data_IF_949165628355
#
_entry.id   IF_949165628355
#
_cell.length_a   1.000
_cell.length_b   1.000
_cell.length_c   1.000
_cell.angle_alpha   90.00
_cell.angle_beta   90.00
_cell.angle_gamma   90.00
#
_symmetry.space_group_name_H-M   'P 1'
#
loop_
_entity.id
_entity.type
_entity.pdbx_description
1 polymer ?
2 non-polymer ?
3 non-polymer ?
4 non-polymer ?
5 water ?
#
# COMPACT_ATOMS: atom_id res chain seq x y z
N UNK A 3 9.82 25.39 -2.06
CA UNK A 3 8.45 25.29 -2.58
C UNK A 3 7.99 23.83 -2.61
N UNK A 4 8.94 22.90 -2.75
CA UNK A 4 8.62 21.48 -2.82
C UNK A 4 9.46 20.62 -1.87
N UNK A 5 8.81 19.64 -1.26
CA UNK A 5 9.55 18.60 -0.55
C UNK A 5 9.25 17.25 -1.20
N UNK A 6 10.31 16.56 -1.62
CA UNK A 6 10.16 15.32 -2.37
C UNK A 6 10.92 14.19 -1.67
N UNK A 7 10.31 13.61 -0.63
CA UNK A 7 10.99 12.56 0.15
C UNK A 7 11.39 11.34 -0.67
N UNK A 8 12.60 10.86 -0.45
CA UNK A 8 13.05 9.60 -1.02
C UNK A 8 12.36 8.48 -0.29
N UNK A 9 12.37 7.29 -0.87
CA UNK A 9 11.87 6.11 -0.16
C UNK A 9 12.67 5.92 1.13
N UNK A 10 13.96 6.23 1.09
CA UNK A 10 14.78 6.18 2.31
C UNK A 10 14.20 7.04 3.43
N UNK A 11 13.72 8.24 3.08
CA UNK A 11 13.13 9.15 4.08
C UNK A 11 11.78 8.63 4.58
N UNK A 12 10.98 8.08 3.67
CA UNK A 12 9.71 7.48 4.05
C UNK A 12 9.93 6.36 5.08
N UNK A 13 10.94 5.54 4.84
CA UNK A 13 11.30 4.49 5.80
C UNK A 13 11.64 5.07 7.16
N UNK A 14 12.45 6.13 7.15
CA UNK A 14 12.84 6.79 8.39
C UNK A 14 11.62 7.41 9.06
N UNK A 15 10.66 7.88 8.27
CA UNK A 15 9.42 8.44 8.81
C UNK A 15 8.61 7.36 9.52
N UNK A 16 8.53 6.20 8.88
CA UNK A 16 7.83 5.08 9.46
C UNK A 16 8.57 4.58 10.72
N UNK A 17 9.90 4.47 10.62
CA UNK A 17 10.70 4.09 11.81
C UNK A 17 10.43 5.05 12.98
N UNK A 18 10.44 6.34 12.67
CA UNK A 18 10.21 7.39 13.67
C UNK A 18 8.89 7.19 14.41
N UNK A 19 7.82 7.04 13.65
CA UNK A 19 6.51 6.81 14.22
C UNK A 19 6.47 5.48 14.99
N UNK A 20 7.05 4.42 14.43
CA UNK A 20 7.06 3.14 15.11
C UNK A 20 7.80 3.23 16.44
N UNK A 21 8.92 3.95 16.45
CA UNK A 21 9.67 4.15 17.69
C UNK A 21 8.86 4.96 18.69
N UNK A 22 8.12 5.96 18.22
CA UNK A 22 7.32 6.79 19.13
C UNK A 22 6.18 5.99 19.73
N UNK A 23 5.54 5.13 18.93
CA UNK A 23 4.48 4.27 19.44
C UNK A 23 5.01 3.32 20.51
N UNK A 24 6.17 2.73 20.24
CA UNK A 24 6.82 1.84 21.20
C UNK A 24 7.26 2.63 22.45
N UNK A 25 7.95 3.75 22.25
CA UNK A 25 8.44 4.55 23.39
C UNK A 25 7.30 5.04 24.27
N UNK A 26 6.24 5.48 23.61
CA UNK A 26 5.01 5.91 24.27
C UNK A 26 4.15 4.76 24.74
N UNK A 27 4.53 3.55 24.35
CA UNK A 27 3.88 2.32 24.79
C UNK A 27 2.42 2.15 24.28
N UNK A 28 2.16 2.60 23.05
CA UNK A 28 0.86 2.37 22.40
C UNK A 28 1.01 1.43 21.21
N UNK A 29 0.60 0.17 21.39
CA UNK A 29 0.72 -0.85 20.35
C UNK A 29 -0.67 -1.16 19.82
N UNK A 30 -0.99 -0.68 18.60
CA UNK A 30 -2.34 -0.83 18.06
C UNK A 30 -2.78 -2.26 17.87
N UNK A 31 -4.04 -2.54 18.14
CA UNK A 31 -4.64 -3.80 17.77
C UNK A 31 -4.95 -3.79 16.28
N UNK A 32 -5.34 -2.62 15.77
CA UNK A 32 -5.83 -2.49 14.39
C UNK A 32 -5.31 -1.20 13.79
N UNK A 33 -4.83 -1.26 12.56
CA UNK A 33 -4.53 -0.03 11.81
C UNK A 33 -5.70 0.30 10.89
N UNK A 34 -6.13 1.57 10.89
CA UNK A 34 -7.08 2.02 9.87
C UNK A 34 -6.29 2.86 8.87
N UNK A 35 -6.12 2.34 7.66
CA UNK A 35 -5.46 3.10 6.62
C UNK A 35 -6.46 4.04 5.94
N UNK A 36 -6.10 5.31 5.88
CA UNK A 36 -6.91 6.27 5.15
C UNK A 36 -6.57 6.14 3.67
N UNK A 37 -7.51 5.62 2.90
CA UNK A 37 -7.27 5.41 1.47
C UNK A 37 -7.28 6.73 0.71
N UNK A 38 -6.39 6.89 -0.28
CA UNK A 38 -5.39 5.87 -0.62
C UNK A 38 -3.99 6.30 -0.22
N UNK A 39 -3.83 7.52 0.31
CA UNK A 39 -2.52 8.04 0.61
C UNK A 39 -1.89 7.35 1.81
N UNK A 40 -2.75 6.84 2.69
CA UNK A 40 -2.30 6.18 3.90
C UNK A 40 -1.96 4.71 3.71
N UNK A 41 -2.22 4.15 2.55
CA UNK A 41 -2.09 2.70 2.48
C UNK A 41 -0.63 2.25 2.48
N UNK A 42 0.27 2.99 1.85
CA UNK A 42 1.68 2.60 1.90
C UNK A 42 2.27 2.83 3.31
N UNK A 43 2.05 4.02 3.89
CA UNK A 43 2.45 4.15 5.30
C UNK A 43 1.90 3.05 6.24
N UNK A 44 0.63 2.72 6.12
CA UNK A 44 0.03 1.70 6.98
C UNK A 44 0.70 0.34 6.74
N UNK A 45 0.89 -0.03 5.49
CA UNK A 45 1.57 -1.31 5.19
C UNK A 45 2.99 -1.37 5.80
N UNK A 46 3.76 -0.32 5.62
CA UNK A 46 5.12 -0.29 6.14
C UNK A 46 5.11 -0.34 7.67
N UNK A 47 4.19 0.40 8.29
CA UNK A 47 4.10 0.40 9.76
C UNK A 47 3.68 -0.97 10.28
N UNK A 48 2.76 -1.61 9.56
CA UNK A 48 2.31 -2.95 9.92
C UNK A 48 3.46 -3.96 9.92
N UNK A 49 4.31 -3.89 8.90
CA UNK A 49 5.49 -4.76 8.82
C UNK A 49 6.50 -4.49 9.93
N UNK A 50 6.81 -3.23 10.16
CA UNK A 50 7.74 -2.85 11.22
C UNK A 50 7.33 -3.39 12.58
N UNK A 51 6.06 -3.20 12.93
CA UNK A 51 5.59 -3.52 14.28
C UNK A 51 4.90 -4.85 14.39
N UNK A 52 4.89 -5.60 13.29
CA UNK A 52 4.18 -6.88 13.21
C UNK A 52 2.69 -6.75 13.56
N UNK A 53 2.03 -5.78 12.96
CA UNK A 53 0.59 -5.61 13.15
C UNK A 53 -0.18 -6.34 12.05
N UNK A 54 -0.95 -7.35 12.44
CA UNK A 54 -1.54 -8.25 11.46
C UNK A 54 -2.92 -7.81 10.98
N UNK A 55 -3.52 -6.84 11.66
CA UNK A 55 -4.87 -6.41 11.30
C UNK A 55 -4.85 -4.99 10.74
N UNK A 56 -5.01 -4.89 9.42
CA UNK A 56 -5.15 -3.61 8.75
C UNK A 56 -6.54 -3.49 8.15
N UNK A 57 -7.23 -2.40 8.47
CA UNK A 57 -8.54 -2.15 7.87
C UNK A 57 -8.46 -0.78 7.19
N UNK A 58 -9.53 -0.38 6.51
CA UNK A 58 -9.43 0.71 5.54
C UNK A 58 -10.66 1.59 5.52
N UNK A 59 -10.46 2.87 5.21
CA UNK A 59 -11.58 3.77 4.99
C UNK A 59 -11.32 4.61 3.73
N UNK A 60 -12.28 4.55 2.82
CA UNK A 60 -12.26 5.29 1.57
C UNK A 60 -12.90 6.62 1.83
N UNK A 61 -12.08 7.66 1.88
CA UNK A 61 -12.58 8.97 2.21
C UNK A 61 -11.84 9.98 1.35
N UNK A 62 -12.53 11.04 0.96
CA UNK A 62 -11.90 12.04 0.11
C UNK A 62 -12.21 13.44 0.61
N UNK A 63 -11.31 14.37 0.30
CA UNK A 63 -11.50 15.76 0.66
C UNK A 63 -11.19 16.64 -0.55
N UNK A 64 -12.23 17.19 -1.16
CA UNK A 64 -12.10 18.15 -2.26
C UNK A 64 -11.91 19.56 -1.71
N UNK A 65 -10.66 19.93 -1.44
CA UNK A 65 -10.32 21.11 -0.64
C UNK A 65 -11.16 22.37 -0.89
N UNK A 66 -11.10 22.92 -2.10
CA UNK A 66 -11.81 24.18 -2.39
C UNK A 66 -13.33 24.04 -2.32
N UNK A 71 -16.63 25.96 0.87
CA UNK A 71 -16.24 25.29 2.11
C UNK A 71 -16.66 23.83 2.14
N UNK A 72 -15.77 22.99 1.62
CA UNK A 72 -15.98 21.55 1.54
C UNK A 72 -15.72 20.83 2.86
N UNK A 73 -16.01 19.54 2.86
CA UNK A 73 -15.81 18.65 3.99
C UNK A 73 -15.37 17.31 3.44
N UNK A 74 -14.70 16.50 4.26
CA UNK A 74 -14.37 15.15 3.83
C UNK A 74 -15.63 14.34 3.56
N UNK A 75 -15.57 13.49 2.55
CA UNK A 75 -16.69 12.64 2.18
C UNK A 75 -16.28 11.18 2.28
N UNK A 76 -16.99 10.41 3.10
CA UNK A 76 -16.73 8.98 3.19
C UNK A 76 -17.41 8.28 2.03
N UNK A 77 -16.69 7.42 1.36
CA UNK A 77 -17.28 6.63 0.30
C UNK A 77 -17.59 5.19 0.75
N UNK A 78 -16.72 4.62 1.58
CA UNK A 78 -17.00 3.33 2.20
C UNK A 78 -16.10 3.14 3.40
N UNK A 79 -16.55 2.29 4.33
CA UNK A 79 -15.75 1.90 5.47
C UNK A 79 -15.56 0.39 5.46
N UNK A 80 -14.32 -0.05 5.27
CA UNK A 80 -14.01 -1.48 5.20
C UNK A 80 -13.47 -2.00 6.53
N UNK A 81 -14.35 -2.39 7.44
CA UNK A 81 -13.95 -2.99 8.71
C UNK A 81 -15.14 -3.73 9.35
N UNK A 82 -14.86 -4.74 10.17
CA UNK A 82 -15.89 -5.26 11.07
C UNK A 82 -15.58 -4.69 12.45
N UNK A 83 -16.08 -5.34 13.51
CA UNK A 83 -16.07 -4.75 14.85
C UNK A 83 -14.70 -4.26 15.32
N UNK A 84 -14.69 -3.05 15.86
CA UNK A 84 -13.48 -2.47 16.44
C UNK A 84 -13.64 -2.34 17.96
N UNK A 85 -14.76 -2.84 18.47
CA UNK A 85 -15.11 -2.62 19.87
C UNK A 85 -14.06 -3.22 20.78
N UNK A 86 -13.57 -2.40 21.72
CA UNK A 86 -12.60 -2.84 22.70
C UNK A 86 -11.16 -2.86 22.21
N UNK A 87 -10.92 -2.36 21.00
CA UNK A 87 -9.58 -2.41 20.41
C UNK A 87 -8.89 -1.04 20.46
N UNK A 88 -7.57 -1.08 20.45
CA UNK A 88 -6.75 0.11 20.31
C UNK A 88 -6.50 0.35 18.83
N UNK A 89 -7.00 1.47 18.32
CA UNK A 89 -6.88 1.76 16.90
C UNK A 89 -5.91 2.88 16.62
N UNK A 90 -5.12 2.70 15.56
CA UNK A 90 -4.30 3.77 15.04
C UNK A 90 -4.74 4.07 13.62
N UNK A 91 -5.23 5.29 13.40
CA UNK A 91 -5.54 5.79 12.06
C UNK A 91 -4.26 6.28 11.39
N UNK A 92 -4.02 5.86 10.15
CA UNK A 92 -2.76 6.15 9.50
C UNK A 92 -2.97 6.87 8.16
N UNK A 93 -2.35 8.04 7.99
CA UNK A 93 -2.43 8.77 6.72
C UNK A 93 -1.05 9.27 6.32
N UNK A 94 -0.88 9.76 5.08
CA UNK A 94 0.44 10.20 4.65
C UNK A 94 0.72 11.64 5.04
N UNK A 95 -0.27 12.53 4.89
CA UNK A 95 -0.09 13.93 5.28
C UNK A 95 -1.33 14.49 5.98
N UNK A 96 -1.09 15.29 7.02
CA UNK A 96 -2.15 16.07 7.64
C UNK A 96 -2.02 17.52 7.20
N UNK A 97 -2.89 17.96 6.29
CA UNK A 97 -2.81 19.32 5.77
C UNK A 97 -3.79 20.22 6.49
N UNK A 98 -5.08 20.12 6.14
CA UNK A 98 -6.08 20.88 6.88
C UNK A 98 -6.45 20.16 8.18
N UNK A 99 -6.27 18.84 8.22
CA UNK A 99 -6.61 18.07 9.40
C UNK A 99 -8.06 17.60 9.42
N UNK A 100 -8.84 18.01 8.43
CA UNK A 100 -10.24 17.60 8.32
C UNK A 100 -10.40 16.09 8.13
N UNK A 101 -9.57 15.51 7.28
CA UNK A 101 -9.66 14.07 7.02
C UNK A 101 -9.44 13.23 8.29
N UNK A 102 -8.37 13.52 9.02
CA UNK A 102 -8.11 12.78 10.26
C UNK A 102 -9.23 12.97 11.28
N UNK A 103 -9.72 14.19 11.40
CA UNK A 103 -10.81 14.48 12.32
C UNK A 103 -12.04 13.64 11.95
N UNK A 104 -12.38 13.64 10.66
CA UNK A 104 -13.56 12.90 10.21
C UNK A 104 -13.40 11.41 10.46
N UNK A 105 -12.21 10.89 10.14
CA UNK A 105 -11.99 9.46 10.34
C UNK A 105 -12.06 9.07 11.83
N UNK A 106 -11.39 9.86 12.67
CA UNK A 106 -11.45 9.61 14.11
C UNK A 106 -12.88 9.63 14.62
N UNK A 107 -13.67 10.59 14.13
CA UNK A 107 -15.06 10.71 14.53
C UNK A 107 -15.91 9.48 14.17
N UNK A 108 -15.72 8.96 12.96
CA UNK A 108 -16.50 7.77 12.58
C UNK A 108 -15.98 6.50 13.28
N UNK A 109 -14.66 6.37 13.44
CA UNK A 109 -14.10 5.21 14.12
C UNK A 109 -14.57 5.17 15.59
N UNK A 110 -14.65 6.35 16.22
CA UNK A 110 -15.14 6.40 17.59
C UNK A 110 -16.55 5.81 17.72
N UNK A 111 -17.33 5.87 16.66
CA UNK A 111 -18.66 5.27 16.68
C UNK A 111 -18.63 3.74 16.73
N UNK A 112 -17.48 3.12 16.51
CA UNK A 112 -17.35 1.68 16.63
C UNK A 112 -17.00 1.31 18.08
N UNK A 113 -16.95 2.30 18.96
CA UNK A 113 -16.59 2.10 20.36
C UNK A 113 -15.28 1.33 20.58
N UNK A 114 -14.18 1.80 19.97
CA UNK A 114 -12.88 1.18 20.25
C UNK A 114 -12.43 1.56 21.66
N UNK A 115 -11.45 0.86 22.21
CA UNK A 115 -10.95 1.23 23.52
C UNK A 115 -10.21 2.56 23.43
N UNK A 116 -9.64 2.80 22.26
CA UNK A 116 -8.89 4.03 22.01
C UNK A 116 -8.70 4.23 20.51
N UNK A 117 -8.78 5.48 20.06
CA UNK A 117 -8.33 5.86 18.73
C UNK A 117 -7.25 6.89 18.85
N UNK A 118 -6.12 6.63 18.19
CA UNK A 118 -5.10 7.64 18.05
C UNK A 118 -4.83 7.80 16.57
N UNK A 119 -4.12 8.87 16.20
CA UNK A 119 -3.82 9.13 14.80
C UNK A 119 -2.33 9.30 14.52
N UNK A 120 -1.97 9.03 13.28
CA UNK A 120 -0.62 9.19 12.82
C UNK A 120 -0.59 9.63 11.38
N UNK A 121 0.32 10.54 11.05
CA UNK A 121 0.57 10.92 9.66
C UNK A 121 2.04 11.09 9.51
N UNK A 122 2.59 10.79 8.34
CA UNK A 122 4.03 10.95 8.16
C UNK A 122 4.39 12.43 8.31
N UNK A 123 3.66 13.29 7.60
CA UNK A 123 3.97 14.72 7.55
C UNK A 123 2.81 15.59 7.99
N UNK A 124 3.15 16.77 8.49
CA UNK A 124 2.17 17.69 9.03
C UNK A 124 2.38 19.08 8.45
N UNK A 125 1.28 19.76 8.11
CA UNK A 125 1.34 21.13 7.64
C UNK A 125 1.09 22.07 8.82
N UNK A 126 1.69 23.29 8.77
CA UNK A 126 1.60 24.21 9.91
C UNK A 126 0.17 24.61 10.26
N UNK A 127 -0.69 24.66 9.25
CA UNK A 127 -2.04 25.17 9.43
C UNK A 127 -3.09 24.08 9.72
N UNK A 128 -2.64 22.86 10.02
CA UNK A 128 -3.57 21.78 10.33
C UNK A 128 -4.36 22.05 11.61
N UNK A 129 -5.68 21.92 11.54
CA UNK A 129 -6.52 22.22 12.69
C UNK A 129 -6.36 21.16 13.80
N UNK A 130 -5.88 19.99 13.42
CA UNK A 130 -5.64 18.94 14.40
C UNK A 130 -4.28 18.28 14.16
N UNK A 131 -3.55 18.11 15.25
CA UNK A 131 -2.21 17.53 15.20
C UNK A 131 -2.29 16.04 15.42
N UNK A 132 -1.70 15.26 14.52
CA UNK A 132 -1.65 13.80 14.71
C UNK A 132 -0.95 13.45 16.01
N UNK A 133 -1.39 12.39 16.66
CA UNK A 133 -0.77 11.95 17.89
C UNK A 133 0.68 11.53 17.62
N UNK A 134 0.92 11.08 16.40
CA UNK A 134 2.26 10.66 16.00
C UNK A 134 2.55 11.18 14.60
N UNK A 135 3.69 11.84 14.43
CA UNK A 135 4.13 12.23 13.10
C UNK A 135 5.64 12.36 13.01
N UNK A 136 6.14 12.38 11.78
CA UNK A 136 7.57 12.43 11.54
C UNK A 136 8.06 13.89 11.51
N UNK A 137 7.58 14.67 10.57
CA UNK A 137 8.00 16.07 10.47
C UNK A 137 6.91 17.04 10.03
N UNK A 138 6.91 18.23 10.62
CA UNK A 138 6.09 19.33 10.12
C UNK A 138 6.86 20.05 9.02
N UNK A 139 6.18 20.31 7.91
CA UNK A 139 6.84 20.83 6.72
C UNK A 139 5.96 21.89 6.06
N UNK A 140 6.60 22.99 5.64
CA UNK A 140 5.87 24.11 5.03
C UNK A 140 5.63 23.90 3.55
N UNK A 141 6.47 23.08 2.93
CA UNK A 141 6.46 22.93 1.47
C UNK A 141 5.38 21.98 1.00
N UNK A 142 5.12 21.97 -0.30
CA UNK A 142 4.18 21.00 -0.85
C UNK A 142 4.88 19.65 -1.01
N UNK A 143 4.37 18.65 -0.32
CA UNK A 143 5.04 17.36 -0.29
C UNK A 143 4.67 16.52 -1.51
N UNK A 144 5.67 16.08 -2.25
CA UNK A 144 5.46 15.16 -3.36
C UNK A 144 5.86 13.77 -2.90
N UNK A 145 4.88 12.90 -2.71
CA UNK A 145 5.17 11.56 -2.21
C UNK A 145 5.63 10.64 -3.34
N UNK A 146 6.37 9.57 -3.00
CA UNK A 146 6.67 8.62 -4.07
C UNK A 146 5.41 8.01 -4.67
N UNK A 147 4.30 8.03 -3.94
CA UNK A 147 3.06 7.44 -4.45
C UNK A 147 2.07 8.43 -5.05
N UNK A 148 2.42 9.71 -5.13
CA UNK A 148 1.56 10.59 -5.91
C UNK A 148 2.35 11.57 -6.75
N UNK A 149 3.60 11.19 -7.06
CA UNK A 149 4.45 12.06 -7.84
C UNK A 149 3.94 12.28 -9.27
N UNK A 150 3.31 11.27 -9.85
CA UNK A 150 2.81 11.41 -11.23
C UNK A 150 1.51 12.20 -11.27
N UNK A 151 0.72 12.15 -10.21
CA UNK A 151 -0.48 13.00 -10.14
C UNK A 151 -0.06 14.48 -10.12
N UNK A 152 1.00 14.77 -9.36
CA UNK A 152 1.55 16.12 -9.31
C UNK A 152 2.14 16.54 -10.66
N UNK A 153 2.96 15.68 -11.26
CA UNK A 153 3.49 15.95 -12.61
C UNK A 153 2.37 16.18 -13.64
N UNK A 154 1.31 15.36 -13.60
CA UNK A 154 0.21 15.53 -14.54
C UNK A 154 -0.48 16.89 -14.36
N UNK A 155 -0.42 17.42 -13.14
CA UNK A 155 -0.86 18.77 -12.85
C UNK A 155 0.14 19.82 -13.37
N UNK A 156 1.39 19.75 -12.89
CA UNK A 156 2.46 20.62 -13.36
C UNK A 156 3.70 19.82 -13.79
N UNK A 157 3.97 19.82 -15.09
CA UNK A 157 5.05 19.01 -15.66
C UNK A 157 6.43 19.44 -15.21
N UNK A 158 6.55 20.65 -14.67
CA UNK A 158 7.86 21.23 -14.38
C UNK A 158 8.35 20.96 -12.96
N UNK A 159 7.65 20.10 -12.20
CA UNK A 159 8.12 19.78 -10.86
C UNK A 159 9.38 18.93 -10.95
N UNK A 160 10.32 19.14 -10.03
CA UNK A 160 11.63 18.51 -10.13
C UNK A 160 11.68 17.08 -9.56
N UNK A 161 10.93 16.15 -10.14
CA UNK A 161 11.00 14.76 -9.66
C UNK A 161 11.89 13.93 -10.56
N UNK A 162 12.41 12.82 -10.03
CA UNK A 162 13.24 11.90 -10.79
C UNK A 162 12.39 10.97 -11.66
N UNK A 163 13.00 10.51 -12.75
CA UNK A 163 12.39 9.56 -13.67
C UNK A 163 11.24 10.18 -14.47
N UNK A 164 11.19 11.50 -14.51
CA UNK A 164 10.10 12.19 -15.19
C UNK A 164 10.04 11.90 -16.69
N UNK A 165 11.20 11.68 -17.31
CA UNK A 165 11.23 11.40 -18.75
C UNK A 165 10.61 10.04 -19.09
N UNK A 166 10.93 9.03 -18.28
CA UNK A 166 10.32 7.71 -18.44
C UNK A 166 8.80 7.84 -18.31
N UNK A 167 8.34 8.62 -17.35
CA UNK A 167 6.91 8.83 -17.16
C UNK A 167 6.25 9.54 -18.36
N UNK A 168 6.79 10.70 -18.72
CA UNK A 168 6.23 11.46 -19.85
C UNK A 168 6.18 10.61 -21.12
N UNK A 169 7.20 9.77 -21.32
CA UNK A 169 7.19 8.84 -22.44
C UNK A 169 5.95 7.96 -22.40
N UNK A 170 5.70 7.35 -21.24
CA UNK A 170 4.54 6.50 -21.04
C UNK A 170 3.23 7.29 -21.15
N UNK A 171 3.18 8.42 -20.45
CA UNK A 171 1.99 9.27 -20.38
C UNK A 171 1.51 9.69 -21.78
N UNK A 172 2.48 10.03 -22.64
CA UNK A 172 2.22 10.38 -24.04
C UNK A 172 1.45 9.31 -24.80
N UNK A 173 1.89 8.06 -24.67
CA UNK A 173 1.17 6.96 -25.29
C UNK A 173 -0.21 6.79 -24.66
N UNK A 174 -0.27 6.95 -23.35
CA UNK A 174 -1.53 6.79 -22.61
C UNK A 174 -2.59 7.78 -23.10
N UNK A 175 -2.18 9.01 -23.37
CA UNK A 175 -3.09 10.05 -23.84
C UNK A 175 -3.75 9.70 -25.18
N UNK A 176 -3.08 8.86 -25.97
CA UNK A 176 -3.58 8.54 -27.30
C UNK A 176 -4.61 7.41 -27.29
N UNK A 177 -4.49 6.49 -26.34
CA UNK A 177 -5.36 5.31 -26.32
C UNK A 177 -6.50 5.39 -25.31
N UNK A 178 -6.52 6.44 -24.50
CA UNK A 178 -7.59 6.67 -23.54
C UNK A 178 -8.24 8.04 -23.78
N UNK A 179 -9.56 8.06 -23.93
CA UNK A 179 -10.41 6.87 -23.81
C UNK A 179 -10.97 6.45 -25.18
N UNK B 1 22.70 -13.44 -3.72
CA UNK B 1 22.39 -14.53 -2.81
C UNK B 1 21.63 -15.62 -3.53
N UNK B 2 21.93 -16.87 -3.20
CA UNK B 2 21.28 -17.96 -3.86
C UNK B 2 19.84 -18.12 -3.39
N UNK B 3 19.55 -17.75 -2.15
CA UNK B 3 18.25 -18.11 -1.59
C UNK B 3 17.24 -16.95 -1.50
N UNK B 4 17.73 -15.71 -1.55
CA UNK B 4 16.85 -14.53 -1.47
C UNK B 4 17.12 -13.52 -2.58
N UNK B 5 16.05 -12.90 -3.07
CA UNK B 5 16.15 -11.71 -3.91
C UNK B 5 15.62 -10.54 -3.10
N UNK B 6 16.42 -9.51 -2.92
CA UNK B 6 16.06 -8.38 -2.06
C UNK B 6 16.05 -7.09 -2.87
N UNK B 7 14.94 -6.83 -3.58
CA UNK B 7 14.90 -5.66 -4.47
C UNK B 7 14.90 -4.34 -3.73
N UNK B 8 15.61 -3.37 -4.29
CA UNK B 8 15.57 -2.00 -3.80
C UNK B 8 14.25 -1.36 -4.22
N UNK B 9 13.94 -0.24 -3.60
CA UNK B 9 12.77 0.55 -3.99
C UNK B 9 12.86 0.98 -5.47
N UNK B 10 14.07 1.28 -5.93
CA UNK B 10 14.28 1.65 -7.32
C UNK B 10 13.90 0.50 -8.24
N UNK B 11 14.21 -0.74 -7.84
CA UNK B 11 13.80 -1.88 -8.65
C UNK B 11 12.28 -2.02 -8.62
N UNK B 12 11.68 -1.73 -7.47
CA UNK B 12 10.22 -1.80 -7.36
C UNK B 12 9.59 -0.76 -8.29
N UNK B 13 10.12 0.45 -8.31
CA UNK B 13 9.63 1.44 -9.27
C UNK B 13 9.81 0.98 -10.73
N UNK B 14 10.97 0.41 -11.06
CA UNK B 14 11.20 -0.17 -12.39
C UNK B 14 10.17 -1.25 -12.70
N UNK B 15 9.84 -2.06 -11.70
CA UNK B 15 8.86 -3.12 -11.88
C UNK B 15 7.49 -2.51 -12.20
N UNK B 16 7.14 -1.48 -11.48
CA UNK B 16 5.81 -0.88 -11.66
C UNK B 16 5.74 -0.14 -13.00
N UNK B 17 6.81 0.62 -13.34
CA UNK B 17 6.91 1.20 -14.69
C UNK B 17 6.73 0.15 -15.78
N UNK B 18 7.41 -0.99 -15.64
CA UNK B 18 7.36 -2.04 -16.65
C UNK B 18 5.96 -2.60 -16.84
N UNK B 19 5.25 -2.83 -15.73
CA UNK B 19 3.85 -3.26 -15.81
C UNK B 19 3.01 -2.20 -16.54
N UNK B 20 3.19 -0.94 -16.16
CA UNK B 20 2.45 0.15 -16.78
C UNK B 20 2.72 0.18 -18.28
N UNK B 21 4.00 0.06 -18.63
CA UNK B 21 4.39 0.10 -20.04
C UNK B 21 3.78 -1.06 -20.80
N UNK B 22 3.69 -2.24 -20.17
CA UNK B 22 3.09 -3.39 -20.82
C UNK B 22 1.59 -3.24 -20.99
N UNK B 23 0.94 -2.64 -20.00
CA UNK B 23 -0.49 -2.40 -20.08
C UNK B 23 -0.81 -1.50 -21.26
N UNK B 24 -0.02 -0.44 -21.42
CA UNK B 24 -0.23 0.51 -22.51
C UNK B 24 0.04 -0.14 -23.88
N UNK B 25 1.06 -1.00 -23.94
CA UNK B 25 1.37 -1.73 -25.17
C UNK B 25 0.21 -2.64 -25.60
N UNK B 26 -0.43 -3.28 -24.62
CA UNK B 26 -1.56 -4.17 -24.84
C UNK B 26 -2.87 -3.42 -25.01
N UNK B 27 -2.83 -2.11 -24.75
CA UNK B 27 -4.03 -1.29 -24.69
C UNK B 27 -5.07 -1.92 -23.75
N UNK B 28 -4.61 -2.29 -22.55
CA UNK B 28 -5.52 -2.74 -21.51
C UNK B 28 -5.39 -1.76 -20.38
N UNK B 29 -6.23 -0.73 -20.41
CA UNK B 29 -6.27 0.27 -19.36
C UNK B 29 -7.44 -0.12 -18.45
N UNK B 30 -7.12 -0.65 -17.26
CA UNK B 30 -8.19 -1.16 -16.38
C UNK B 30 -9.15 -0.06 -15.93
N UNK B 31 -10.41 -0.41 -15.75
CA UNK B 31 -11.36 0.45 -15.03
C UNK B 31 -11.18 0.37 -13.52
N UNK B 32 -10.83 -0.82 -13.03
CA UNK B 32 -10.68 -1.09 -11.61
C UNK B 32 -9.44 -1.92 -11.35
N UNK B 33 -8.64 -1.50 -10.37
CA UNK B 33 -7.58 -2.35 -9.83
C UNK B 33 -8.10 -3.12 -8.63
N UNK B 34 -7.81 -4.42 -8.57
CA UNK B 34 -8.07 -5.23 -7.37
C UNK B 34 -6.73 -5.53 -6.74
N UNK B 35 -6.45 -4.88 -5.63
CA UNK B 35 -5.23 -5.11 -4.89
C UNK B 35 -5.39 -6.36 -4.04
N UNK B 36 -4.47 -7.30 -4.18
CA UNK B 36 -4.46 -8.47 -3.33
C UNK B 36 -3.78 -8.14 -1.99
N UNK B 37 -4.56 -7.99 -0.92
CA UNK B 37 -4.02 -7.58 0.36
C UNK B 37 -3.17 -8.70 0.95
N UNK B 38 -2.06 -8.38 1.59
CA UNK B 38 -1.54 -7.02 1.75
C UNK B 38 -0.30 -6.78 0.89
N UNK B 39 0.23 -7.84 0.29
CA UNK B 39 1.42 -7.74 -0.54
C UNK B 39 1.20 -6.91 -1.81
N UNK B 40 -0.02 -6.88 -2.31
CA UNK B 40 -0.35 -6.15 -3.54
C UNK B 40 -0.67 -4.68 -3.33
N UNK B 41 -0.74 -4.26 -2.07
CA UNK B 41 -1.05 -2.88 -1.68
C UNK B 41 -0.13 -1.85 -2.34
N UNK B 42 1.17 -1.97 -2.11
CA UNK B 42 2.07 -0.96 -2.65
C UNK B 42 2.12 -1.03 -4.18
N UNK B 43 2.25 -2.23 -4.77
CA UNK B 43 2.20 -2.27 -6.25
C UNK B 43 0.94 -1.62 -6.86
N UNK B 44 -0.22 -1.90 -6.27
CA UNK B 44 -1.46 -1.36 -6.79
C UNK B 44 -1.53 0.16 -6.68
N UNK B 45 -1.11 0.69 -5.52
CA UNK B 45 -1.10 2.16 -5.34
C UNK B 45 -0.14 2.83 -6.32
N UNK B 46 1.04 2.27 -6.49
CA UNK B 46 2.02 2.87 -7.39
C UNK B 46 1.53 2.82 -8.83
N UNK B 47 0.91 1.71 -9.20
CA UNK B 47 0.41 1.55 -10.56
C UNK B 47 -0.74 2.52 -10.80
N UNK B 48 -1.58 2.67 -9.78
CA UNK B 48 -2.69 3.60 -9.81
C UNK B 48 -2.24 5.06 -10.08
N UNK B 49 -1.19 5.47 -9.39
CA UNK B 49 -0.63 6.82 -9.59
C UNK B 49 -0.02 6.95 -10.96
N UNK B 50 0.70 5.90 -11.38
CA UNK B 50 1.40 5.89 -12.67
C UNK B 50 0.45 6.05 -13.85
N UNK B 51 -0.64 5.30 -13.83
CA UNK B 51 -1.56 5.28 -14.95
C UNK B 51 -2.86 6.08 -14.73
N UNK B 52 -2.88 6.89 -13.68
CA UNK B 52 -4.07 7.66 -13.29
C UNK B 52 -5.33 6.79 -13.18
N UNK B 53 -5.23 5.69 -12.44
CA UNK B 53 -6.37 4.81 -12.23
C UNK B 53 -7.01 5.17 -10.89
N UNK B 54 -8.23 5.68 -10.93
CA UNK B 54 -8.82 6.30 -9.74
C UNK B 54 -9.59 5.31 -8.89
N UNK B 55 -9.82 4.12 -9.40
CA UNK B 55 -10.64 3.14 -8.69
C UNK B 55 -9.83 1.93 -8.27
N UNK B 56 -9.57 1.82 -6.97
CA UNK B 56 -8.89 0.66 -6.44
C UNK B 56 -9.80 -0.01 -5.43
N UNK B 57 -9.94 -1.33 -5.57
CA UNK B 57 -10.67 -2.14 -4.60
C UNK B 57 -9.76 -3.27 -4.10
N UNK B 58 -10.25 -4.08 -3.16
CA UNK B 58 -9.35 -4.91 -2.37
C UNK B 58 -9.92 -6.29 -2.06
N UNK B 59 -9.05 -7.28 -1.99
CA UNK B 59 -9.45 -8.58 -1.49
C UNK B 59 -8.42 -9.07 -0.44
N UNK B 60 -8.93 -9.42 0.73
CA UNK B 60 -8.10 -9.91 1.82
C UNK B 60 -8.04 -11.41 1.68
N UNK B 61 -6.90 -11.90 1.24
CA UNK B 61 -6.74 -13.32 1.01
C UNK B 61 -5.31 -13.68 1.43
N UNK B 62 -5.13 -14.88 1.98
CA UNK B 62 -3.83 -15.25 2.51
C UNK B 62 -3.55 -16.71 2.29
N UNK B 63 -2.28 -17.00 2.00
CA UNK B 63 -1.77 -18.35 1.88
C UNK B 63 -0.94 -18.62 3.13
N UNK B 64 -1.52 -19.32 4.11
CA UNK B 64 -0.84 -19.60 5.37
C UNK B 64 0.25 -20.65 5.17
N UNK B 65 1.49 -20.25 5.38
CA UNK B 65 2.65 -21.14 5.22
C UNK B 65 3.65 -20.92 6.34
N UNK B 66 3.16 -20.86 7.58
CA UNK B 66 4.00 -20.59 8.73
C UNK B 66 3.86 -21.65 9.81
N UNK B 67 4.75 -21.59 10.80
CA UNK B 67 4.72 -22.50 11.93
C UNK B 67 3.37 -22.46 12.66
N UNK B 68 2.90 -21.26 12.96
CA UNK B 68 1.68 -21.08 13.71
C UNK B 68 0.40 -21.48 13.00
N UNK B 69 0.39 -21.40 11.67
CA UNK B 69 -0.81 -21.70 10.89
C UNK B 69 -0.46 -22.14 9.48
N UNK B 70 -0.85 -23.37 9.11
CA UNK B 70 -0.53 -23.94 7.81
C UNK B 70 -1.79 -24.44 7.09
N UNK B 71 -1.93 -24.05 5.82
CA UNK B 71 -3.06 -24.51 5.01
C UNK B 71 -2.59 -24.96 3.62
N UNK B 72 -3.42 -25.74 2.96
CA UNK B 72 -3.13 -26.26 1.62
C UNK B 72 -3.38 -25.22 0.51
N UNK B 73 -4.33 -24.33 0.73
CA UNK B 73 -4.78 -23.40 -0.32
C UNK B 73 -4.98 -21.98 0.22
N UNK B 74 -5.03 -20.98 -0.68
CA UNK B 74 -5.36 -19.62 -0.22
C UNK B 74 -6.73 -19.57 0.45
N UNK B 75 -6.91 -18.65 1.39
CA UNK B 75 -8.18 -18.47 2.09
C UNK B 75 -8.62 -17.01 2.03
N UNK B 76 -9.83 -16.77 1.56
CA UNK B 76 -10.39 -15.41 1.53
C UNK B 76 -10.95 -15.07 2.89
N UNK B 77 -10.61 -13.88 3.37
CA UNK B 77 -11.09 -13.42 4.64
C UNK B 77 -12.15 -12.33 4.42
N UNK B 78 -12.00 -11.55 3.36
CA UNK B 78 -13.09 -10.65 2.98
C UNK B 78 -12.84 -10.09 1.59
N UNK B 79 -13.90 -9.61 0.96
CA UNK B 79 -13.80 -9.01 -0.37
C UNK B 79 -14.37 -7.60 -0.30
N UNK B 80 -13.52 -6.60 -0.55
CA UNK B 80 -13.92 -5.21 -0.41
C UNK B 80 -14.15 -4.58 -1.77
N UNK B 81 -15.32 -4.79 -2.35
CA UNK B 81 -15.64 -4.15 -3.63
C UNK B 81 -17.15 -4.13 -3.82
N UNK B 82 -17.65 -3.18 -4.59
CA UNK B 82 -19.03 -3.25 -5.04
C UNK B 82 -19.02 -3.73 -6.49
N UNK B 83 -20.09 -3.48 -7.24
CA UNK B 83 -20.28 -4.12 -8.53
C UNK B 83 -19.11 -3.87 -9.50
N UNK B 84 -18.69 -4.94 -10.16
CA UNK B 84 -17.65 -4.86 -11.18
C UNK B 84 -18.20 -5.19 -12.56
N UNK B 85 -19.51 -5.35 -12.67
CA UNK B 85 -20.10 -5.79 -13.91
C UNK B 85 -19.74 -4.84 -15.07
N UNK B 86 -19.30 -5.42 -16.18
CA UNK B 86 -18.94 -4.63 -17.36
C UNK B 86 -17.64 -3.84 -17.26
N UNK B 87 -16.90 -4.00 -16.17
CA UNK B 87 -15.65 -3.27 -16.00
C UNK B 87 -14.45 -4.10 -16.47
N UNK B 88 -13.41 -3.42 -16.94
CA UNK B 88 -12.13 -4.07 -17.19
C UNK B 88 -11.40 -4.10 -15.86
N UNK B 89 -11.10 -5.30 -15.35
CA UNK B 89 -10.47 -5.42 -14.02
C UNK B 89 -9.02 -5.92 -14.14
N UNK B 90 -8.11 -5.34 -13.35
CA UNK B 90 -6.75 -5.88 -13.26
C UNK B 90 -6.44 -6.25 -11.81
N UNK B 91 -6.15 -7.52 -11.59
CA UNK B 91 -5.73 -8.02 -10.29
C UNK B 91 -4.23 -7.80 -10.13
N UNK B 92 -3.83 -7.21 -9.00
CA UNK B 92 -2.45 -6.79 -8.80
C UNK B 92 -1.90 -7.41 -7.52
N UNK B 93 -0.82 -8.18 -7.65
CA UNK B 93 -0.14 -8.75 -6.48
C UNK B 93 1.37 -8.51 -6.56
N UNK B 94 2.09 -8.75 -5.47
CA UNK B 94 3.52 -8.53 -5.54
C UNK B 94 4.24 -9.72 -6.17
N UNK B 95 3.82 -10.95 -5.90
CA UNK B 95 4.50 -12.10 -6.50
C UNK B 95 3.56 -13.29 -6.66
N UNK B 96 3.68 -13.97 -7.80
CA UNK B 96 2.99 -15.24 -8.01
C UNK B 96 3.99 -16.37 -7.81
N UNK B 97 3.75 -17.21 -6.81
CA UNK B 97 4.63 -18.32 -6.51
C UNK B 97 4.07 -19.60 -7.13
N UNK B 98 3.11 -20.20 -6.44
CA UNK B 98 2.38 -21.33 -6.98
C UNK B 98 1.34 -20.85 -7.98
N UNK B 99 0.90 -19.61 -7.83
CA UNK B 99 -0.14 -19.06 -8.69
C UNK B 99 -1.54 -19.32 -8.16
N UNK B 100 -1.64 -19.99 -7.02
CA UNK B 100 -2.94 -20.32 -6.43
C UNK B 100 -3.72 -19.08 -5.99
N UNK B 101 -3.02 -18.10 -5.44
CA UNK B 101 -3.68 -16.87 -4.97
C UNK B 101 -4.29 -16.12 -6.16
N UNK B 102 -3.51 -15.88 -7.22
CA UNK B 102 -4.06 -15.19 -8.38
C UNK B 102 -5.22 -15.96 -9.00
N UNK B 103 -5.13 -17.29 -8.98
CA UNK B 103 -6.22 -18.13 -9.50
C UNK B 103 -7.48 -17.97 -8.67
N UNK B 104 -7.33 -18.03 -7.35
CA UNK B 104 -8.45 -17.87 -6.44
C UNK B 104 -9.12 -16.51 -6.65
N UNK B 105 -8.31 -15.46 -6.74
CA UNK B 105 -8.85 -14.12 -6.86
C UNK B 105 -9.51 -13.94 -8.23
N UNK B 106 -8.88 -14.47 -9.27
CA UNK B 106 -9.45 -14.38 -10.62
C UNK B 106 -10.80 -15.07 -10.66
N UNK B 107 -10.88 -16.25 -10.06
CA UNK B 107 -12.13 -17.01 -10.01
C UNK B 107 -13.24 -16.23 -9.34
N UNK B 108 -12.94 -15.68 -8.17
CA UNK B 108 -13.99 -14.96 -7.44
C UNK B 108 -14.35 -13.67 -8.18
N UNK B 109 -13.36 -12.96 -8.74
CA UNK B 109 -13.69 -11.73 -9.46
C UNK B 109 -14.54 -12.02 -10.71
N UNK B 110 -14.29 -13.16 -11.35
CA UNK B 110 -15.09 -13.53 -12.52
C UNK B 110 -16.58 -13.71 -12.15
N UNK B 111 -16.87 -14.07 -10.91
CA UNK B 111 -18.27 -14.18 -10.49
C UNK B 111 -18.99 -12.82 -10.44
N UNK B 112 -18.23 -11.72 -10.46
CA UNK B 112 -18.82 -10.39 -10.49
C UNK B 112 -19.21 -9.96 -11.91
N UNK B 113 -19.06 -10.88 -12.86
CA UNK B 113 -19.29 -10.64 -14.30
C UNK B 113 -18.62 -9.38 -14.87
N UNK B 114 -17.30 -9.21 -14.66
CA UNK B 114 -16.67 -8.04 -15.30
C UNK B 114 -16.57 -8.24 -16.82
N UNK B 115 -16.32 -7.16 -17.56
CA UNK B 115 -16.05 -7.26 -19.00
C UNK B 115 -14.82 -8.14 -19.24
N UNK B 116 -13.82 -7.97 -18.38
CA UNK B 116 -12.56 -8.68 -18.51
C UNK B 116 -11.85 -8.69 -17.16
N UNK B 117 -11.23 -9.81 -16.82
CA UNK B 117 -10.29 -9.87 -15.69
C UNK B 117 -8.93 -10.30 -16.18
N UNK B 118 -7.90 -9.52 -15.84
CA UNK B 118 -6.52 -9.92 -16.08
C UNK B 118 -5.71 -9.76 -14.81
N UNK B 119 -4.52 -10.37 -14.79
CA UNK B 119 -3.68 -10.39 -13.61
C UNK B 119 -2.30 -9.78 -13.85
N UNK B 120 -1.75 -9.19 -12.80
CA UNK B 120 -0.42 -8.63 -12.85
C UNK B 120 0.29 -8.93 -11.53
N UNK B 121 1.52 -9.40 -11.61
CA UNK B 121 2.37 -9.57 -10.44
C UNK B 121 3.73 -8.98 -10.78
N UNK B 122 4.40 -8.37 -9.81
CA UNK B 122 5.74 -7.83 -10.09
C UNK B 122 6.68 -8.96 -10.48
N UNK B 123 6.63 -10.05 -9.70
CA UNK B 123 7.54 -11.18 -9.90
C UNK B 123 6.79 -12.49 -10.11
N UNK B 124 7.44 -13.40 -10.82
CA UNK B 124 6.90 -14.69 -11.18
C UNK B 124 7.92 -15.79 -10.84
N UNK B 125 7.48 -16.90 -10.25
CA UNK B 125 8.37 -18.05 -10.05
C UNK B 125 8.23 -19.01 -11.21
N UNK B 126 9.31 -19.75 -11.56
CA UNK B 126 9.27 -20.71 -12.67
C UNK B 126 8.22 -21.80 -12.51
N UNK B 127 7.82 -22.08 -11.27
CA UNK B 127 6.93 -23.20 -10.99
C UNK B 127 5.47 -22.79 -10.85
N UNK B 128 5.15 -21.56 -11.22
CA UNK B 128 3.77 -21.08 -11.14
C UNK B 128 2.88 -21.82 -12.14
N UNK B 129 1.66 -22.14 -11.71
CA UNK B 129 0.73 -22.90 -12.53
C UNK B 129 0.17 -22.07 -13.68
N UNK B 130 0.17 -20.75 -13.53
CA UNK B 130 -0.18 -19.87 -14.65
C UNK B 130 0.67 -18.62 -14.66
N UNK B 131 1.12 -18.22 -15.85
CA UNK B 131 1.83 -16.97 -16.02
C UNK B 131 0.82 -15.83 -15.90
N UNK B 132 1.10 -14.86 -15.03
CA UNK B 132 0.22 -13.68 -14.97
C UNK B 132 0.19 -12.97 -16.31
N UNK B 133 -0.91 -12.31 -16.61
CA UNK B 133 -1.03 -11.62 -17.89
C UNK B 133 0.06 -10.55 -18.03
N UNK B 134 0.44 -9.95 -16.90
CA UNK B 134 1.47 -8.93 -16.88
C UNK B 134 2.41 -9.15 -15.71
N UNK B 135 3.71 -9.07 -15.96
CA UNK B 135 4.69 -9.23 -14.89
C UNK B 135 6.02 -8.58 -15.28
N UNK B 136 6.85 -8.30 -14.27
CA UNK B 136 8.12 -7.60 -14.50
C UNK B 136 9.29 -8.57 -14.71
N UNK B 137 9.45 -9.52 -13.79
CA UNK B 137 10.57 -10.45 -13.87
C UNK B 137 10.26 -11.82 -13.29
N UNK B 138 10.81 -12.86 -13.93
CA UNK B 138 10.75 -14.20 -13.39
C UNK B 138 12.00 -14.42 -12.53
N UNK B 139 11.82 -15.00 -11.35
CA UNK B 139 12.95 -15.18 -10.44
C UNK B 139 12.71 -16.47 -9.67
N UNK B 140 13.78 -17.19 -9.33
CA UNK B 140 13.59 -18.52 -8.77
C UNK B 140 14.01 -18.63 -7.32
N UNK B 141 13.92 -17.53 -6.58
CA UNK B 141 14.22 -17.57 -5.16
C UNK B 141 13.24 -16.72 -4.38
N UNK B 142 13.31 -16.80 -3.06
CA UNK B 142 12.36 -16.10 -2.22
C UNK B 142 12.62 -14.60 -2.24
N UNK B 143 11.59 -13.84 -2.55
CA UNK B 143 11.73 -12.39 -2.64
C UNK B 143 11.44 -11.73 -1.31
N UNK B 144 12.36 -10.88 -0.87
CA UNK B 144 12.14 -10.07 0.30
C UNK B 144 11.79 -8.67 -0.16
N UNK B 145 10.52 -8.29 -0.09
CA UNK B 145 10.11 -6.95 -0.53
C UNK B 145 10.42 -5.90 0.52
N UNK B 146 10.49 -4.63 0.10
CA UNK B 146 10.71 -3.59 1.10
C UNK B 146 9.57 -3.52 2.12
N UNK B 147 8.39 -4.04 1.78
CA UNK B 147 7.25 -3.99 2.70
C UNK B 147 7.02 -5.28 3.50
N UNK B 148 7.87 -6.29 3.36
CA UNK B 148 7.78 -7.40 4.30
C UNK B 148 9.15 -7.89 4.78
N UNK B 149 10.16 -7.01 4.66
CA UNK B 149 11.52 -7.34 5.08
C UNK B 149 11.61 -7.62 6.58
N UNK B 150 10.79 -6.93 7.38
CA UNK B 150 10.92 -7.10 8.83
C UNK B 150 10.24 -8.37 9.27
N UNK B 151 9.21 -8.78 8.54
CA UNK B 151 8.59 -10.06 8.79
C UNK B 151 9.58 -11.18 8.53
N UNK B 152 10.37 -11.04 7.47
CA UNK B 152 11.42 -12.01 7.17
C UNK B 152 12.49 -12.04 8.27
N UNK B 153 12.95 -10.86 8.68
CA UNK B 153 13.93 -10.74 9.75
C UNK B 153 13.44 -11.37 11.06
N UNK B 154 12.18 -11.13 11.42
CA UNK B 154 11.59 -11.74 12.59
C UNK B 154 11.65 -13.28 12.52
N UNK B 155 11.34 -13.83 11.36
CA UNK B 155 11.38 -15.28 11.15
C UNK B 155 12.77 -15.82 10.88
N UNK B 156 13.74 -14.94 10.65
CA UNK B 156 15.04 -15.37 10.18
C UNK B 156 16.15 -14.40 10.56
N UNK B 157 16.84 -14.73 11.65
CA UNK B 157 17.86 -13.86 12.22
C UNK B 157 19.09 -13.65 11.33
N UNK B 158 19.23 -14.48 10.32
CA UNK B 158 20.43 -14.47 9.48
C UNK B 158 20.42 -13.36 8.43
N UNK B 159 19.28 -13.21 7.74
CA UNK B 159 19.20 -12.41 6.52
C UNK B 159 19.75 -11.00 6.69
N UNK B 160 20.57 -10.56 5.72
CA UNK B 160 21.17 -9.23 5.68
C UNK B 160 20.25 -8.18 5.04
N UNK B 161 19.66 -7.32 5.86
CA UNK B 161 18.86 -6.22 5.34
C UNK B 161 19.40 -4.91 5.88
N UNK B 162 19.17 -3.82 5.16
CA UNK B 162 19.56 -2.50 5.62
C UNK B 162 18.78 -2.14 6.88
N UNK B 163 19.38 -1.31 7.73
CA UNK B 163 18.76 -0.75 8.94
C UNK B 163 18.40 -1.80 9.99
N UNK B 164 19.08 -2.94 9.95
CA UNK B 164 18.73 -4.04 10.85
C UNK B 164 18.94 -3.69 12.33
N UNK B 165 19.96 -2.92 12.65
CA UNK B 165 20.23 -2.63 14.06
C UNK B 165 19.12 -1.77 14.65
N UNK B 166 18.70 -0.75 13.90
CA UNK B 166 17.59 0.10 14.31
C UNK B 166 16.33 -0.73 14.53
N UNK B 167 16.08 -1.67 13.62
CA UNK B 167 14.95 -2.58 13.80
C UNK B 167 15.10 -3.49 15.01
N UNK B 168 16.27 -4.11 15.18
CA UNK B 168 16.45 -5.02 16.31
C UNK B 168 16.21 -4.33 17.64
N UNK B 169 16.67 -3.09 17.76
CA UNK B 169 16.46 -2.31 18.99
C UNK B 169 14.97 -2.11 19.26
N UNK B 170 14.21 -1.85 18.20
CA UNK B 170 12.77 -1.69 18.31
C UNK B 170 12.07 -3.02 18.62
N UNK B 171 12.40 -4.04 17.83
CA UNK B 171 11.86 -5.39 18.00
C UNK B 171 12.14 -5.90 19.43
N UNK B 172 13.36 -5.67 19.88
CA UNK B 172 13.75 -5.99 21.25
C UNK B 172 12.75 -5.42 22.26
N UNK B 173 12.46 -4.14 22.16
CA UNK B 173 11.51 -3.50 23.07
C UNK B 173 10.10 -4.08 22.95
N UNK B 174 9.67 -4.37 21.72
CA UNK B 174 8.38 -5.01 21.50
C UNK B 174 8.30 -6.37 22.19
N UNK B 175 9.38 -7.14 22.10
CA UNK B 175 9.41 -8.48 22.68
C UNK B 175 9.33 -8.47 24.20
N UNK B 176 9.70 -7.37 24.82
CA UNK B 176 9.77 -7.32 26.27
C UNK B 176 8.45 -6.85 26.89
N UNK B 177 7.41 -6.78 26.06
CA UNK B 177 6.07 -6.49 26.57
C UNK B 177 5.09 -7.60 26.18
#
# INVERSE_FOLDING_TARGET
MVEYHIPSWDEIEDAVFSIGEALVKSNYIPDVLIAVLTGGIIPAKLLSDLLDLKVIRYIDIKFYRSVGKTESKPVIRSVYTDSLEGKKVLVVDDVADTGETLEAVSNVITMFNPAKVMTAALYLKPWSKRIPDFYYKQIDKWIIFPWDKWDVVRENSNVPVDKKERFLNLYNQLLKIRK
MVEYHIPSWDEIEDAVFSIGEALVKSNYIPDVLIAVLTGGIIPAKLLSDLLDLKVIRYIDIKFYRSVGKTESKPVIRSVYTDSLEGKKVLVVDDVADTGETLEAVSNVITMFNPAKVMTAALYLKPWSKRIPDFYYKQIDKWIIFPWDKWDVVRENSNVPVDKKERFLNLYNQLLKIRK
#
